data_IF_342503520637
#
_entry.id   IF_342503520637
#
_cell.length_a   1.000
_cell.length_b   1.000
_cell.length_c   1.000
_cell.angle_alpha   90.00
_cell.angle_beta   90.00
_cell.angle_gamma   90.00
#
_symmetry.space_group_name_H-M   'P 1'
#
loop_
_entity.id
_entity.type
_entity.pdbx_description
1 polymer ?
#
# COMPACT_ATOMS: atom_id res chain seq x y z
N UNK A 1 -16.88 -8.08 15.08
CA UNK A 1 -15.84 -8.55 15.21
C UNK A 1 -15.47 -9.76 13.74
N UNK A 2 -14.93 -8.46 12.53
CA UNK A 2 -14.64 -9.45 11.17
C UNK A 2 -13.85 -10.42 12.01
N UNK A 3 -13.45 -11.69 11.34
CA UNK A 3 -12.62 -12.86 11.90
C UNK A 3 -11.42 -12.12 10.67
N UNK A 4 -10.59 -11.44 11.23
CA UNK A 4 -9.15 -11.62 10.08
C UNK A 4 -8.66 -12.46 9.80
N UNK A 5 -8.51 -13.04 8.58
CA UNK A 5 -7.33 -13.05 8.35
C UNK A 5 -5.54 -13.44 8.63
N UNK A 6 -5.25 -14.45 9.64
CA UNK A 6 -4.32 -14.64 10.52
C UNK A 6 -2.84 -15.10 9.30
N UNK A 7 -2.25 -14.74 9.43
CA UNK A 7 -0.90 -15.80 9.57
C UNK A 7 -0.74 -15.02 7.62
N UNK A 8 -1.18 -14.06 7.45
CA UNK A 8 -0.61 -13.41 5.99
C UNK A 8 0.98 -13.34 6.21
N UNK A 9 1.70 -13.68 5.17
CA UNK A 9 3.42 -13.23 5.00
C UNK A 9 3.13 -11.98 3.86
N UNK A 10 2.93 -12.44 3.03
CA UNK A 10 2.80 -11.48 1.69
C UNK A 10 1.18 -11.15 1.18
N UNK A 11 1.12 -9.80 1.07
CA UNK A 11 0.14 -8.83 0.48
C UNK A 11 0.82 -7.95 -0.84
N UNK A 12 -0.45 -8.50 -1.62
CA UNK A 12 -0.24 -7.78 -3.09
C UNK A 12 -1.62 -7.12 -3.17
N UNK A 13 -1.18 -5.86 -3.36
CA UNK A 13 -2.89 -4.70 -3.54
C UNK A 13 -2.39 -4.38 -4.98
N UNK A 14 -3.10 -4.87 -6.14
CA UNK A 14 -3.39 -4.63 -7.04
C UNK A 14 -3.41 -3.17 -7.90
N UNK A 15 -4.45 -2.86 -6.66
CA UNK A 15 -4.86 -1.30 -7.01
C UNK A 15 -5.09 -1.01 -5.14
N UNK A 16 -5.04 0.82 -5.44
CA UNK A 16 -5.19 0.89 -4.22
C UNK A 16 -6.43 1.57 -3.33
N UNK A 17 -6.95 1.36 -2.66
CA UNK A 17 -8.30 1.57 -1.77
C UNK A 17 -8.51 2.90 -2.17
N UNK A 18 -9.68 3.37 -2.25
CA UNK A 18 -10.63 4.33 -2.50
C UNK A 18 -10.40 5.36 -1.36
N UNK A 19 -10.48 4.61 -0.54
CA UNK A 19 -10.54 5.46 0.88
C UNK A 19 -9.22 4.78 2.10
N UNK A 20 -8.69 5.87 2.59
CA UNK A 20 -7.74 5.21 3.05
C UNK A 20 -7.81 4.39 4.28
N UNK A 21 -8.78 4.60 5.07
CA UNK A 21 -8.63 3.63 6.42
C UNK A 21 -8.73 2.52 5.87
N UNK A 22 -9.31 1.85 4.36
CA UNK A 22 -8.96 0.76 4.11
C UNK A 22 -7.67 -0.26 3.98
N UNK A 23 -6.80 1.03 3.43
CA UNK A 23 -5.06 0.76 3.23
C UNK A 23 -4.95 0.50 4.58
N UNK A 24 -5.26 0.98 5.71
CA UNK A 24 -4.65 0.50 7.22
C UNK A 24 -5.30 -0.32 7.94
N UNK A 25 -6.04 -0.62 7.91
CA UNK A 25 -6.92 -1.89 7.39
C UNK A 25 -6.56 -3.01 7.40
N UNK A 26 -6.19 -2.76 5.70
CA UNK A 26 -5.76 -4.39 5.08
C UNK A 26 -4.05 -4.32 5.62
N UNK A 27 -3.32 -3.47 5.87
CA UNK A 27 -1.82 -4.05 6.18
C UNK A 27 -2.02 -3.98 8.18
N UNK A 28 -2.90 -3.49 8.55
CA UNK A 28 -2.72 -4.18 9.70
C UNK A 28 -2.99 -5.47 10.52
N UNK A 29 -3.89 -6.48 8.96
CA UNK A 29 -4.40 -7.70 8.80
C UNK A 29 -2.41 -8.60 8.59
N UNK A 30 -1.69 -7.98 8.64
CA UNK A 30 -0.70 -8.54 8.21
C UNK A 30 0.17 -8.72 10.11
N UNK A 31 -0.40 -7.77 11.13
CA UNK A 31 0.53 -7.70 12.36
C UNK A 31 0.72 -9.27 12.67
N UNK A 32 2.16 -9.39 13.79
CA UNK A 32 2.21 -10.43 14.24
C UNK A 32 3.41 -11.34 13.77
N UNK A 33 4.33 -11.07 12.61
CA UNK A 33 5.19 -11.88 11.92
C UNK A 33 6.03 -11.23 11.64
N UNK A 34 7.92 -11.60 11.97
CA UNK A 34 8.65 -10.87 11.33
C UNK A 34 9.13 -10.65 9.74
N UNK A 35 8.54 -11.41 9.15
CA UNK A 35 8.64 -11.02 7.85
C UNK A 35 7.56 -11.08 6.92
N UNK A 36 7.11 -10.00 7.26
CA UNK A 36 5.59 -9.16 6.09
C UNK A 36 6.09 -8.52 4.98
N UNK A 37 5.78 -8.86 3.73
CA UNK A 37 6.12 -8.29 2.79
C UNK A 37 4.56 -7.39 2.29
N UNK A 38 4.49 -6.28 2.18
CA UNK A 38 3.51 -5.66 1.59
C UNK A 38 3.77 -4.46 0.15
N UNK A 39 3.29 -5.38 -1.17
CA UNK A 39 3.60 -4.77 -2.15
C UNK A 39 2.27 -4.24 -2.69
N UNK A 40 2.43 -2.92 -3.11
CA UNK A 40 1.23 -2.35 -4.08
C UNK A 40 1.71 -1.70 -5.45
N UNK A 41 1.10 -1.99 -6.50
CA UNK A 41 0.89 -1.64 -7.20
C UNK A 41 0.05 -0.33 -8.16
N UNK A 42 0.40 0.36 -8.81
CA UNK A 42 0.28 1.92 -8.58
C UNK A 42 0.16 2.50 -9.85
N UNK A 43 -0.61 3.07 -11.25
CA UNK A 43 -0.62 3.48 -12.13
C UNK A 43 -0.02 5.50 -11.47
N UNK A 44 -0.18 5.83 -13.33
CA UNK A 44 -0.12 7.43 -13.22
C UNK A 44 -1.27 7.76 -12.57
N UNK A 45 -2.68 7.06 -13.22
CA UNK A 45 -3.88 7.39 -13.02
C UNK A 45 -4.30 6.82 -11.59
N UNK A 46 -3.71 6.56 -10.29
CA UNK A 46 -3.97 6.32 -9.13
C UNK A 46 -3.46 7.59 -8.38
N UNK A 47 -3.08 8.53 -8.68
CA UNK A 47 -2.12 9.74 -8.10
C UNK A 47 -3.09 9.88 -6.70
N UNK A 48 -4.21 10.17 -6.89
CA UNK A 48 -5.15 10.86 -5.35
C UNK A 48 -5.52 10.18 -4.50
N UNK A 49 -5.39 8.54 -4.93
CA UNK A 49 -5.29 7.14 -3.86
C UNK A 49 -3.75 7.29 -3.63
N UNK A 50 -2.90 7.22 -4.18
CA UNK A 50 -1.32 7.58 -3.86
C UNK A 50 -1.26 8.19 -3.09
N UNK A 51 -1.78 9.87 -3.20
CA UNK A 51 -1.38 10.66 -2.33
C UNK A 51 -1.97 10.58 -1.35
N UNK A 52 -3.08 10.27 -0.88
CA UNK A 52 -3.85 9.57 0.86
C UNK A 52 -2.96 8.83 1.55
N UNK A 53 -1.90 8.01 0.55
CA UNK A 53 -1.30 6.91 1.54
C UNK A 53 0.29 7.59 1.88
N UNK A 54 0.63 7.71 1.09
CA UNK A 54 2.31 8.18 1.25
C UNK A 54 2.35 9.92 1.35
N UNK A 55 1.27 10.49 0.94
CA UNK A 55 1.37 11.62 1.16
C UNK A 55 1.97 12.73 -0.82
N UNK A 56 1.51 13.93 -0.79
CA UNK A 56 1.18 14.36 -1.72
C UNK A 56 2.87 14.53 -2.41
N UNK A 57 4.02 15.09 -1.79
CA UNK A 57 5.42 15.16 -2.35
C UNK A 57 5.72 13.91 -2.57
N UNK A 58 6.14 12.50 -1.83
CA UNK A 58 6.48 11.22 -2.09
C UNK A 58 5.49 10.77 -3.27
N UNK A 59 4.08 10.84 -3.86
CA UNK A 59 2.88 10.18 -4.75
C UNK A 59 3.76 11.28 -6.06
N UNK A 60 3.88 12.77 -5.82
CA UNK A 60 4.39 13.38 -7.35
C UNK A 60 6.18 12.60 -7.61
N UNK A 61 6.99 12.17 -6.62
CA UNK A 61 8.23 12.04 -7.27
C UNK A 61 7.71 10.40 -7.66
N UNK A 62 7.18 9.45 -6.71
CA UNK A 62 6.88 8.18 -7.66
C UNK A 62 6.26 8.32 -8.83
N UNK A 63 5.41 8.64 -9.17
CA UNK A 63 4.59 8.60 -9.67
C UNK A 63 5.48 9.36 -11.75
N UNK A 64 6.37 10.17 -11.63
CA UNK A 64 7.25 10.94 -12.10
C UNK A 64 9.04 10.17 -12.73
N UNK A 65 9.09 9.25 -11.45
CA UNK A 65 10.20 8.26 -11.60
C UNK A 65 10.25 7.78 -12.66
N UNK A 66 11.46 7.30 -13.55
CA UNK A 66 11.80 6.56 -14.58
C UNK A 66 12.00 5.20 -13.59
N UNK A 67 12.14 4.91 -12.13
CA UNK A 67 12.13 3.61 -11.73
C UNK A 67 10.61 3.08 -11.35
N UNK A 68 9.97 2.07 -11.26
CA UNK A 68 9.19 1.25 -11.13
C UNK A 68 8.95 0.89 -9.68
N UNK A 69 9.64 0.86 -8.98
CA UNK A 69 9.68 0.40 -7.59
C UNK A 69 10.43 1.07 -6.65
N UNK A 70 9.56 1.18 -5.80
CA UNK A 70 9.79 2.22 -4.44
C UNK A 70 10.09 1.26 -3.13
N UNK A 71 10.70 1.44 -2.00
CA UNK A 71 10.35 0.86 -1.03
C UNK A 71 10.49 1.86 0.46
N UNK A 72 9.46 1.65 1.07
CA UNK A 72 9.12 2.75 2.00
C UNK A 72 9.75 2.25 3.62
N UNK A 73 10.86 2.84 4.09
CA UNK A 73 10.00 1.95 6.07
C UNK A 73 9.92 3.06 6.43
#
# INVERSE_FOLDING_TARGET
MLAGIRGIRNLIIYSLPERKEFYYEIVNMLEGLDDLACTVLFSQYDKLQLERIVGTAPAKRMIKSEKGVFVFC
#
